data_IF_477396129995
#
_entry.id   IF_477396129995
#
_cell.length_a   1.000
_cell.length_b   1.000
_cell.length_c   1.000
_cell.angle_alpha   90.00
_cell.angle_beta   90.00
_cell.angle_gamma   90.00
#
_symmetry.space_group_name_H-M   'P 1'
#
loop_
_entity.id
_entity.type
_entity.pdbx_description
1 polymer ?
#
# COMPACT_ATOMS: atom_id res chain seq x y z
N UNK A 1 -52.52 6.48 10.26
CA UNK A 1 -51.76 6.86 8.33
C UNK A 1 -51.01 8.28 8.29
N UNK A 2 -49.90 8.84 8.62
CA UNK A 2 -49.01 9.63 8.52
C UNK A 2 -47.52 9.13 7.84
N UNK A 3 -47.95 8.63 6.31
CA UNK A 3 -47.14 8.79 5.51
C UNK A 3 -45.54 9.37 5.96
N UNK A 4 -44.64 9.28 6.84
CA UNK A 4 -43.30 9.73 6.40
C UNK A 4 -43.10 9.84 4.95
N UNK A 5 -42.64 10.54 4.21
CA UNK A 5 -42.25 10.88 3.16
C UNK A 5 -40.86 10.86 3.45
N UNK A 6 -40.08 9.29 3.14
CA UNK A 6 -38.69 9.02 2.37
C UNK A 6 -39.02 10.03 1.32
N UNK A 7 -37.96 10.95 1.66
CA UNK A 7 -37.22 11.82 0.63
C UNK A 7 -36.07 10.70 -0.28
N UNK A 8 -36.34 11.16 -1.45
CA UNK A 8 -34.58 10.83 -1.98
C UNK A 8 -33.59 10.24 -1.26
N UNK A 9 -33.22 11.46 -0.57
CA UNK A 9 -31.65 12.30 0.13
C UNK A 9 -31.92 10.73 1.26
N UNK A 10 -33.27 10.43 2.43
CA UNK A 10 -33.52 9.44 2.96
C UNK A 10 -32.95 7.54 2.44
N UNK A 11 -33.38 7.76 1.49
CA UNK A 11 -32.62 6.22 0.62
C UNK A 11 -31.50 6.70 0.04
N UNK A 12 -31.01 7.67 -0.20
CA UNK A 12 -29.70 7.82 -0.61
C UNK A 12 -28.73 7.29 0.66
N UNK A 13 -29.07 8.13 1.54
CA UNK A 13 -28.36 7.94 2.86
C UNK A 13 -28.37 6.48 2.95
N UNK A 14 -29.93 5.66 3.08
CA UNK A 14 -29.56 4.33 3.08
C UNK A 14 -28.96 3.28 3.21
N UNK A 15 -28.49 3.80 1.41
CA UNK A 15 -27.82 3.44 0.50
C UNK A 15 -26.44 3.67 0.73
N UNK A 16 -25.63 4.27 1.55
CA UNK A 16 -24.70 4.66 1.55
C UNK A 16 -24.26 3.98 2.99
N UNK A 17 -25.02 3.73 3.54
CA UNK A 17 -24.87 2.95 4.95
C UNK A 17 -25.25 1.42 4.99
N UNK A 18 -25.68 1.42 4.13
CA UNK A 18 -25.66 -0.49 4.00
C UNK A 18 -24.26 -0.81 3.00
N UNK A 19 -23.91 0.21 2.04
CA UNK A 19 -22.36 -0.26 1.83
C UNK A 19 -21.70 0.01 2.50
N UNK A 20 -21.37 0.81 3.20
CA UNK A 20 -20.84 1.15 4.26
C UNK A 20 -20.23 -0.19 5.49
N UNK A 21 -21.98 -0.92 6.00
CA UNK A 21 -21.89 -2.05 6.62
C UNK A 21 -21.67 -2.97 5.71
N UNK A 22 -21.71 -3.29 4.81
CA UNK A 22 -21.34 -4.58 4.05
C UNK A 22 -20.01 -4.85 3.63
N UNK A 23 -19.05 -3.15 3.36
CA UNK A 23 -17.13 -3.24 3.71
C UNK A 23 -17.56 -3.85 5.43
N UNK A 24 -18.14 -3.38 6.07
CA UNK A 24 -17.40 -3.62 7.15
C UNK A 24 -17.63 -4.99 7.81
N UNK A 25 -18.36 -5.72 6.90
CA UNK A 25 -18.70 -7.12 7.03
C UNK A 25 -17.73 -8.41 6.21
N UNK A 26 -17.37 -7.07 5.51
CA UNK A 26 -16.17 -8.09 4.39
C UNK A 26 -15.08 -7.61 5.64
N UNK A 27 -14.35 -6.77 6.29
CA UNK A 27 -13.50 -6.89 6.65
C UNK A 27 -13.30 -8.21 8.08
N UNK A 28 -14.72 -8.31 8.31
CA UNK A 28 -14.71 -9.17 9.00
C UNK A 28 -14.49 -10.55 8.62
N UNK A 29 -14.45 -10.91 7.41
CA UNK A 29 -14.31 -12.18 6.98
C UNK A 29 -15.67 -12.66 6.81
N UNK A 30 -16.69 -12.14 7.28
CA UNK A 30 -17.83 -12.89 7.12
C UNK A 30 -18.47 -11.92 5.92
N UNK A 31 -18.31 -12.97 4.59
CA UNK A 31 -18.93 -12.87 3.34
C UNK A 31 -20.33 -13.11 2.65
N UNK A 32 -21.04 -13.61 3.93
CA UNK A 32 -22.38 -14.00 3.06
C UNK A 32 -23.09 -12.69 3.61
N UNK A 33 -23.11 -12.04 4.74
CA UNK A 33 -23.66 -11.16 5.27
C UNK A 33 -22.99 -9.90 4.32
N UNK A 34 -21.86 -9.58 3.97
CA UNK A 34 -21.42 -9.02 3.02
C UNK A 34 -21.89 -8.33 1.77
N UNK A 35 -22.27 -9.97 0.97
CA UNK A 35 -22.78 -9.95 -0.17
C UNK A 35 -24.46 -9.57 0.00
N UNK A 36 -24.61 -9.88 0.84
CA UNK A 36 -26.52 -9.78 0.79
C UNK A 36 -26.54 -8.22 1.22
N UNK A 37 -25.96 -7.91 1.71
CA UNK A 37 -25.43 -5.86 1.89
C UNK A 37 -25.46 -5.48 0.15
N UNK A 38 -24.66 -6.03 -0.25
CA UNK A 38 -23.91 -4.94 -1.68
C UNK A 38 -24.88 -5.53 -2.90
N UNK A 39 -25.50 -6.57 -2.48
CA UNK A 39 -27.12 -7.22 -3.55
C UNK A 39 -28.21 -6.25 -3.15
N UNK A 40 -28.28 -6.16 -1.60
CA UNK A 40 -29.44 -4.99 -1.53
C UNK A 40 -29.22 -3.57 -2.05
N UNK A 41 -28.13 -3.21 -2.14
CA UNK A 41 -27.40 -1.85 -2.68
C UNK A 41 -27.53 -1.74 -4.28
N UNK A 42 -27.37 -2.90 -5.13
CA UNK A 42 -27.51 -2.85 -6.26
C UNK A 42 -28.80 -2.71 -6.93
N UNK A 43 -29.73 -3.21 -5.84
CA UNK A 43 -30.83 -3.58 -6.34
C UNK A 43 -32.09 -2.05 -5.83
N UNK A 44 -31.38 -1.01 -5.35
CA UNK A 44 -32.24 0.28 -5.53
C UNK A 44 -32.02 1.23 -6.83
N UNK A 45 -32.69 0.03 -7.51
CA UNK A 45 -32.58 0.48 -9.03
C UNK A 45 -32.58 1.59 -9.57
N UNK A 46 -33.65 2.69 -8.69
CA UNK A 46 -33.78 4.42 -8.89
C UNK A 46 -32.79 4.52 -8.79
N UNK A 47 -32.06 5.14 -7.29
CA UNK A 47 -31.15 5.47 -6.36
C UNK A 47 -29.83 5.11 -7.67
N UNK A 48 -29.47 3.64 -8.00
CA UNK A 48 -28.47 3.06 -9.01
C UNK A 48 -28.73 3.96 -10.52
N UNK A 49 -29.76 4.75 -10.86
CA UNK A 49 -30.12 5.05 -12.26
C UNK A 49 -29.81 6.62 -11.98
N UNK A 50 -30.19 7.56 -10.77
CA UNK A 50 -29.52 8.54 -10.78
C UNK A 50 -28.09 8.83 -10.03
N UNK A 51 -27.62 8.05 -9.30
CA UNK A 51 -26.55 8.32 -9.08
C UNK A 51 -25.04 7.32 -9.45
N UNK A 52 -24.23 7.35 -11.11
CA UNK A 52 -23.58 6.48 -11.39
C UNK A 52 -22.86 5.88 -10.62
N UNK A 53 -22.05 7.37 -9.77
CA UNK A 53 -20.77 6.92 -8.82
C UNK A 53 -20.79 6.14 -7.78
N UNK A 54 -21.97 6.30 -7.36
CA UNK A 54 -22.78 5.55 -6.16
C UNK A 54 -22.87 3.95 -6.80
N UNK A 55 -23.65 3.58 -8.31
CA UNK A 55 -23.11 2.23 -8.73
C UNK A 55 -22.40 2.01 -9.00
N UNK A 56 -21.38 2.24 -9.76
CA UNK A 56 -20.13 1.79 -9.83
C UNK A 56 -19.57 1.68 -8.64
N UNK A 57 -19.52 2.25 -7.25
CA UNK A 57 -19.13 1.36 -6.27
C UNK A 57 -19.46 -0.16 -5.45
N UNK A 58 -20.79 0.55 -5.88
CA UNK A 58 -21.74 -0.93 -5.71
C UNK A 58 -21.39 -2.01 -6.20
N UNK A 59 -21.15 -2.36 -7.65
CA UNK A 59 -20.80 -3.11 -8.37
C UNK A 59 -19.19 -3.48 -8.18
N UNK A 60 -18.16 -2.38 -7.93
CA UNK A 60 -17.29 -2.76 -7.65
C UNK A 60 -17.34 -3.58 -6.18
N UNK A 61 -17.65 -3.46 -5.22
CA UNK A 61 -17.76 -3.84 -3.80
C UNK A 61 -18.25 -5.37 -4.17
N UNK A 62 -19.25 -5.55 -4.93
CA UNK A 62 -19.73 -6.72 -5.52
C UNK A 62 -18.90 -7.82 -5.77
N UNK A 63 -18.19 -7.00 -6.62
CA UNK A 63 -17.41 -7.98 -7.66
C UNK A 63 -15.86 -8.43 -6.65
N UNK A 64 -15.83 -7.11 -5.24
CA UNK A 64 -14.63 -7.73 -4.35
C UNK A 64 -15.12 -9.16 -4.10
N UNK A 65 -16.45 -8.79 -3.28
CA UNK A 65 -16.96 -9.91 -2.81
C UNK A 65 -16.93 -11.70 -3.93
N UNK A 66 -17.20 -11.58 -4.58
CA UNK A 66 -17.26 -12.29 -6.19
C UNK A 66 -15.81 -13.15 -6.02
N UNK A 67 -15.18 -12.56 -6.03
CA UNK A 67 -13.64 -12.26 -6.18
C UNK A 67 -13.26 -13.57 -5.03
N UNK A 68 -13.16 -13.13 -3.79
CA UNK A 68 -13.31 -13.86 -2.53
C UNK A 68 -14.34 -15.08 -2.14
N UNK A 69 -15.04 -15.09 -2.62
CA UNK A 69 -15.55 -16.38 -2.91
C UNK A 69 -15.68 -17.28 -3.94
N UNK A 70 -14.39 -17.39 -4.49
CA UNK A 70 -14.56 -18.01 -5.85
C UNK A 70 -15.30 -17.84 -6.86
N UNK A 71 -15.53 -16.85 -7.35
CA UNK A 71 -16.16 -16.57 -8.47
C UNK A 71 -15.59 -15.47 -9.29
N UNK A 72 -14.10 -15.81 -9.85
CA UNK A 72 -13.93 -14.41 -10.58
C UNK A 72 -14.21 -14.54 -11.64
N UNK A 73 -15.44 -15.55 -12.62
CA UNK A 73 -15.85 -14.90 -13.87
C UNK A 73 -17.00 -13.77 -13.85
N UNK A 74 -17.86 -13.91 -12.53
CA UNK A 74 -18.69 -13.09 -12.39
C UNK A 74 -17.82 -12.01 -11.81
N UNK A 75 -17.33 -11.45 -11.09
CA UNK A 75 -15.82 -10.66 -10.21
C UNK A 75 -15.60 -9.72 -11.50
N UNK A 76 -15.39 -10.30 -12.69
CA UNK A 76 -14.61 -9.65 -13.80
C UNK A 76 -15.89 -8.81 -14.42
N UNK A 77 -17.19 -9.20 -14.89
CA UNK A 77 -18.22 -9.21 -15.40
C UNK A 77 -18.70 -7.55 -14.55
N UNK A 78 -18.81 -7.46 -13.23
CA UNK A 78 -19.25 -6.51 -12.31
C UNK A 78 -18.24 -5.73 -12.30
N UNK A 79 -17.11 -5.73 -12.58
CA UNK A 79 -16.06 -4.84 -11.93
C UNK A 79 -16.01 -4.15 -13.46
N UNK A 80 -16.12 -4.85 -14.38
CA UNK A 80 -15.79 -4.38 -16.00
C UNK A 80 -17.19 -3.62 -16.05
N UNK A 81 -18.23 -3.56 -15.66
CA UNK A 81 -19.28 -2.91 -15.62
C UNK A 81 -18.84 -1.78 -14.69
N UNK A 82 -18.69 -1.58 -13.80
CA UNK A 82 -18.17 -0.57 -12.80
C UNK A 82 -17.32 0.44 -13.51
N UNK A 83 -16.51 0.42 -14.22
CA UNK A 83 -15.44 1.21 -15.35
C UNK A 83 -15.86 1.53 -16.41
N UNK A 84 -16.94 1.04 -17.05
CA UNK A 84 -17.75 1.37 -17.87
C UNK A 84 -18.76 2.41 -17.30
N UNK A 85 -19.20 2.37 -16.22
CA UNK A 85 -19.87 3.54 -15.56
C UNK A 85 -19.22 4.71 -15.18
N UNK A 86 -18.10 4.81 -14.63
CA UNK A 86 -17.28 5.94 -14.55
C UNK A 86 -16.59 6.26 -15.36
N UNK A 87 -16.51 5.89 -16.59
CA UNK A 87 -16.07 5.92 -17.82
C UNK A 87 -16.86 7.18 -18.64
N UNK A 88 -17.73 7.25 -18.29
CA UNK A 88 -19.03 8.13 -18.34
C UNK A 88 -19.50 9.36 -17.52
N UNK A 89 -18.34 9.22 -16.37
CA UNK A 89 -18.36 10.28 -15.37
C UNK A 89 -17.16 10.86 -15.71
N UNK A 90 -17.21 12.00 -16.46
CA UNK A 90 -15.69 12.99 -16.73
C UNK A 90 -14.71 13.31 -15.09
N UNK A 91 -14.88 12.18 -14.68
CA UNK A 91 -13.84 12.71 -13.55
C UNK A 91 -13.08 11.02 -13.61
N UNK A 92 -11.83 10.78 -13.78
CA UNK A 92 -10.98 10.07 -13.01
C UNK A 92 -10.85 10.12 -11.86
N UNK A 93 -11.83 9.33 -10.69
CA UNK A 93 -11.27 8.97 -9.39
C UNK A 93 -10.53 7.73 -9.03
N UNK A 94 -10.05 7.50 -7.96
CA UNK A 94 -9.58 6.17 -7.28
C UNK A 94 -10.48 5.08 -7.68
N UNK A 95 -11.52 5.28 -7.97
CA UNK A 95 -12.70 3.99 -8.31
C UNK A 95 -12.05 3.71 -9.31
N UNK A 96 -11.40 3.98 -10.85
CA UNK A 96 -10.94 3.57 -11.39
C UNK A 96 -9.59 2.58 -11.12
N UNK A 97 -8.44 3.06 -10.16
CA UNK A 97 -7.50 2.15 -9.49
C UNK A 97 -8.19 1.21 -8.42
N UNK A 98 -8.57 1.11 -7.86
CA UNK A 98 -9.43 0.30 -7.38
C UNK A 98 -10.06 -1.01 -8.32
N UNK A 99 -10.86 -1.06 -9.29
CA UNK A 99 -11.15 -1.76 -10.72
C UNK A 99 -9.98 -2.06 -11.25
N UNK A 100 -9.32 -1.58 -11.37
CA UNK A 100 -8.10 -2.07 -12.01
C UNK A 100 -7.42 -2.80 -11.07
N UNK A 101 -7.37 -2.81 -10.24
CA UNK A 101 -6.43 -3.48 -9.16
C UNK A 101 -6.77 -4.83 -9.03
N UNK A 102 -8.17 -5.23 -8.95
CA UNK A 102 -9.11 -6.06 -8.98
C UNK A 102 -9.00 -7.13 -9.97
N UNK A 103 -9.21 -6.08 -11.07
CA UNK A 103 -8.44 -6.98 -12.42
C UNK A 103 -7.31 -7.61 -12.84
N UNK A 104 -6.76 -6.84 -12.44
CA UNK A 104 -5.22 -7.65 -12.12
C UNK A 104 -5.15 -9.24 -10.98
N UNK A 105 -5.68 -8.52 -9.98
CA UNK A 105 -5.60 -9.77 -9.22
C UNK A 105 -6.75 -11.07 -9.94
N UNK A 106 -7.51 -10.82 -10.42
CA UNK A 106 -8.43 -11.66 -10.93
C UNK A 106 -7.03 -12.56 -12.27
N UNK A 107 -7.05 -11.11 -12.99
CA UNK A 107 -5.78 -11.93 -14.14
C UNK A 107 -4.43 -12.78 -13.96
N UNK A 108 -4.05 -12.34 -12.47
CA UNK A 108 -2.95 -12.65 -11.94
C UNK A 108 -3.69 -14.41 -11.14
N UNK A 109 -4.64 -14.63 -10.79
CA UNK A 109 -5.17 -15.64 -10.15
C UNK A 109 -5.23 -16.94 -11.10
N UNK A 110 -6.10 -16.45 -12.57
CA UNK A 110 -6.18 -16.88 -13.47
C UNK A 110 -4.90 -17.07 -14.90
N UNK A 111 -3.43 -16.72 -13.90
CA UNK A 111 -2.32 -17.17 -14.80
C UNK A 111 -2.00 -16.19 -16.27
N UNK A 112 -2.98 -15.13 -16.42
CA UNK A 112 -3.04 -14.06 -17.61
C UNK A 112 -1.77 -12.91 -17.36
N UNK A 113 -0.76 -13.55 -16.80
CA UNK A 113 0.40 -11.83 -16.16
C UNK A 113 0.40 -11.35 -17.36
N UNK A 114 0.51 -11.33 -18.58
CA UNK A 114 0.57 -10.27 -19.25
C UNK A 114 -0.42 -9.02 -19.57
N UNK A 115 -1.79 -9.69 -19.27
CA UNK A 115 -3.32 -8.70 -19.21
C UNK A 115 -3.12 -8.31 -17.77
N UNK A 116 -2.67 -8.74 -16.25
CA UNK A 116 -2.57 -8.54 -15.10
C UNK A 116 -1.81 -7.42 -15.01
N UNK A 117 -0.30 -7.07 -15.72
CA UNK A 117 1.00 -6.39 -15.82
C UNK A 117 0.19 -5.20 -16.81
N UNK A 118 -0.68 -5.23 -17.61
CA UNK A 118 -1.17 -4.08 -18.15
C UNK A 118 -2.53 -3.22 -17.29
N UNK A 119 -3.65 -3.98 -16.53
CA UNK A 119 -3.80 -3.40 -15.38
C UNK A 119 -3.87 -2.91 -14.53
N UNK A 120 -1.92 -3.40 -13.98
CA UNK A 120 -1.53 -2.87 -13.12
C UNK A 120 -1.41 -1.67 -13.08
N UNK A 121 -0.85 -1.27 -14.60
CA UNK A 121 -0.10 -0.40 -15.00
C UNK A 121 -1.36 0.80 -15.22
N UNK A 122 -2.73 0.72 -15.89
CA UNK A 122 -3.43 1.42 -15.85
C UNK A 122 -3.55 2.14 -14.66
N UNK A 123 -4.12 1.01 -13.49
CA UNK A 123 -4.19 1.11 -12.19
C UNK A 123 -3.25 2.06 -11.38
N UNK A 124 -1.88 2.17 -12.07
CA UNK A 124 -0.52 2.93 -11.37
C UNK A 124 -0.90 4.49 -12.27
N UNK A 125 -1.23 4.35 -13.28
CA UNK A 125 -1.44 5.62 -14.29
C UNK A 125 -2.87 6.82 -13.78
N UNK A 126 -3.53 6.00 -12.93
CA UNK A 126 -4.71 6.84 -12.62
C UNK A 126 -4.10 7.45 -11.08
N UNK A 127 -3.70 6.94 -10.28
CA UNK A 127 -3.06 6.91 -9.14
C UNK A 127 -1.85 8.18 -9.20
N UNK A 128 -1.37 8.80 -10.44
CA UNK A 128 -0.35 9.22 -10.64
C UNK A 128 -0.63 10.98 -11.63
N UNK A 129 0.28 11.66 -11.12
CA UNK A 129 0.53 12.53 -11.95
C UNK A 129 1.16 12.30 -13.87
N UNK A 130 2.21 11.36 -13.29
CA UNK A 130 2.93 11.26 -14.52
C UNK A 130 2.67 10.01 -15.02
N UNK A 131 2.26 9.89 -16.54
CA UNK A 131 2.01 8.97 -16.92
C UNK A 131 3.24 7.48 -17.63
N UNK A 132 3.00 6.64 -17.67
CA UNK A 132 3.94 5.18 -17.63
C UNK A 132 3.43 4.40 -18.77
N UNK A 133 4.28 4.15 -19.77
CA UNK A 133 4.13 3.63 -20.93
C UNK A 133 4.18 2.12 -20.83
N UNK A 134 4.86 1.63 -20.00
CA UNK A 134 5.38 0.46 -19.98
C UNK A 134 5.24 -0.16 -18.29
N UNK A 135 4.74 -1.68 -18.17
CA UNK A 135 4.49 -2.40 -16.70
C UNK A 135 5.51 -2.41 -15.90
N UNK A 136 7.01 -2.28 -16.63
CA UNK A 136 8.30 -2.56 -15.86
C UNK A 136 8.68 -1.09 -15.45
N UNK A 137 7.98 0.00 -15.82
CA UNK A 137 8.03 1.27 -15.87
C UNK A 137 8.99 1.19 -13.56
N UNK A 138 9.95 1.65 -13.73
CA UNK A 138 10.14 2.15 -12.14
C UNK A 138 9.34 3.11 -12.04
N UNK A 139 8.63 3.29 -10.62
CA UNK A 139 7.59 4.41 -10.51
C UNK A 139 8.27 5.62 -9.38
N UNK A 140 7.95 6.70 -10.11
CA UNK A 140 8.37 7.89 -8.97
C UNK A 140 7.60 8.20 -8.00
N UNK A 141 7.88 7.92 -6.76
CA UNK A 141 7.07 7.96 -5.64
C UNK A 141 6.42 9.46 -5.47
N UNK A 142 7.45 10.53 -5.92
CA UNK A 142 7.19 12.02 -6.04
C UNK A 142 5.64 12.18 -6.61
N UNK A 143 5.65 11.67 -7.99
CA UNK A 143 4.79 11.89 -8.49
C UNK A 143 3.24 11.45 -8.26
N UNK A 144 3.55 10.23 -7.01
CA UNK A 144 2.19 10.02 -6.70
C UNK A 144 1.04 10.78 -6.30
N UNK A 145 -0.39 10.34 -5.89
CA UNK A 145 -1.46 11.44 -5.40
C UNK A 145 -1.67 10.65 -4.39
N UNK A 146 -1.91 9.43 -4.35
CA UNK A 146 -2.13 8.36 -3.15
C UNK A 146 -1.30 7.17 -2.76
N UNK A 147 -0.80 6.91 -1.66
CA UNK A 147 0.63 6.30 -1.17
C UNK A 147 -0.21 4.96 -0.95
N UNK A 148 -0.83 5.02 0.05
CA UNK A 148 -0.98 4.46 0.80
C UNK A 148 -1.86 2.71 -0.21
N UNK A 149 -2.80 3.44 -0.93
CA UNK A 149 -3.04 1.70 -1.71
C UNK A 149 -2.36 1.22 -2.82
N UNK A 150 -1.45 1.59 -2.92
CA UNK A 150 -0.03 1.56 -4.03
C UNK A 150 0.64 0.20 -3.40
N UNK A 151 0.66 0.05 -1.70
CA UNK A 151 1.29 -1.09 -1.44
C UNK A 151 0.99 -2.24 -2.05
N UNK A 152 -0.27 -2.50 -1.82
CA UNK A 152 -1.20 -3.63 -2.63
C UNK A 152 -0.95 -3.85 -4.05
N UNK A 153 -0.96 -3.09 -5.08
CA UNK A 153 -0.51 -2.93 -6.35
C UNK A 153 1.04 -3.23 -7.10
N UNK A 154 1.84 -2.68 -6.33
CA UNK A 154 3.41 -3.40 -6.02
C UNK A 154 2.97 -4.27 -5.65
N UNK A 155 2.43 -5.06 -4.62
CA UNK A 155 2.69 -6.29 -4.19
C UNK A 155 2.15 -6.94 -4.95
N UNK A 156 0.89 -7.28 -5.94
CA UNK A 156 0.69 -7.78 -6.89
C UNK A 156 1.70 -7.82 -8.13
N UNK A 157 2.00 -6.50 -8.54
CA UNK A 157 3.27 -6.65 -9.47
C UNK A 157 4.21 -7.00 -9.16
N UNK A 158 4.72 -7.43 -8.09
CA UNK A 158 5.74 -8.40 -7.56
C UNK A 158 5.48 -9.64 -7.91
N UNK A 159 4.60 -10.38 -7.37
CA UNK A 159 4.13 -11.62 -7.46
C UNK A 159 3.43 -12.18 -8.70
N UNK A 160 3.44 -10.67 -9.21
CA UNK A 160 3.34 -11.49 -11.33
C UNK A 160 4.47 -11.84 -11.52
N UNK A 161 5.13 -11.00 -11.36
CA UNK A 161 7.16 -11.29 -12.04
C UNK A 161 7.16 -12.66 -11.00
N UNK A 162 7.22 -12.79 -9.49
CA UNK A 162 7.85 -14.20 -9.12
C UNK A 162 7.19 -15.25 -9.75
N UNK A 163 5.91 -15.00 -9.90
CA UNK A 163 5.24 -16.40 -11.10
C UNK A 163 5.55 -16.30 -12.32
N UNK A 164 5.80 -15.43 -12.92
CA UNK A 164 6.79 -15.56 -14.12
C UNK A 164 8.12 -15.87 -14.20
N UNK A 165 8.82 -15.46 -13.04
CA UNK A 165 10.30 -16.42 -12.78
C UNK A 165 9.92 -17.70 -12.58
N UNK A 166 8.76 -18.43 -11.98
CA UNK A 166 9.20 -19.62 -11.77
C UNK A 166 8.68 -20.48 -12.87
N UNK A 167 7.92 -19.65 -14.04
CA UNK A 167 7.15 -20.27 -15.31
C UNK A 167 8.52 -19.86 -16.45
N UNK A 168 9.34 -19.11 -16.10
CA UNK A 168 10.10 -18.91 -17.94
C UNK A 168 11.72 -18.78 -17.58
N UNK A 169 12.05 -19.25 -16.08
CA UNK A 169 13.55 -19.33 -15.05
C UNK A 169 14.25 -18.19 -15.91
N UNK A 170 13.49 -17.12 -15.85
CA UNK A 170 14.21 -15.43 -16.50
C UNK A 170 14.43 -14.87 -15.39
N UNK A 171 15.91 -14.51 -15.15
CA UNK A 171 16.30 -14.10 -13.83
C UNK A 171 16.30 -12.41 -13.79
N UNK A 172 15.99 -11.88 -14.58
CA UNK A 172 14.95 -10.54 -14.83
C UNK A 172 13.37 -10.26 -14.09
N UNK A 173 13.20 -11.31 -14.58
CA UNK A 173 11.37 -11.41 -13.64
C UNK A 173 11.74 -11.81 -12.50
N UNK A 174 12.23 -11.97 -11.54
CA UNK A 174 12.74 -11.74 -9.85
C UNK A 174 13.33 -10.47 -9.71
N UNK A 175 14.39 -10.31 -10.02
CA UNK A 175 14.59 -8.85 -10.44
C UNK A 175 13.59 -7.69 -9.95
N UNK A 176 12.96 -7.87 -10.98
CA UNK A 176 11.65 -6.63 -11.66
C UNK A 176 10.74 -7.47 -10.14
N UNK A 177 10.58 -8.01 -9.64
CA UNK A 177 10.12 -8.68 -8.52
C UNK A 177 10.32 -7.91 -7.07
N UNK A 178 11.55 -8.34 -7.02
CA UNK A 178 12.50 -7.62 -5.72
C UNK A 178 12.13 -5.97 -5.63
N UNK A 179 11.95 -5.29 -7.19
CA UNK A 179 11.98 -3.66 -7.25
C UNK A 179 10.55 -3.61 -6.99
N UNK A 180 10.08 -4.27 -6.65
CA UNK A 180 8.46 -4.04 -6.72
C UNK A 180 8.68 -4.19 -4.09
N UNK A 181 9.05 -5.04 -4.50
CA UNK A 181 9.35 -4.85 -2.32
C UNK A 181 10.08 -4.30 -2.07
N UNK A 182 11.45 -3.60 -2.99
CA UNK A 182 12.13 -2.54 -2.64
C UNK A 182 10.96 -0.97 -2.46
N UNK A 183 10.12 -1.09 -4.03
CA UNK A 183 9.26 -0.02 -3.66
C UNK A 183 7.99 0.11 -2.74
N UNK A 184 7.97 -0.80 -2.63
CA UNK A 184 6.84 -1.05 -1.43
C UNK A 184 7.47 -0.35 0.35
N UNK A 185 8.59 -0.56 0.44
CA UNK A 185 9.85 -0.79 1.43
C UNK A 185 9.72 1.55 1.46
N UNK A 186 9.82 1.76 0.37
CA UNK A 186 10.35 2.98 0.11
C UNK A 186 9.13 3.59 0.65
N UNK A 187 7.61 3.41 -0.24
CA UNK A 187 6.70 4.01 0.31
C UNK A 187 6.03 3.70 1.49
N UNK A 188 6.44 2.66 2.47
CA UNK A 188 6.27 2.69 3.85
C UNK A 188 7.01 3.77 4.56
N UNK A 189 8.80 4.04 3.97
CA UNK A 189 8.60 5.13 4.96
C UNK A 189 8.68 6.58 4.28
N UNK A 190 8.04 6.82 2.96
CA UNK A 190 7.34 7.73 2.79
C UNK A 190 6.11 8.10 4.03
N UNK A 191 5.19 6.66 3.65
CA UNK A 191 3.77 6.94 4.42
C UNK A 191 4.00 7.35 6.00
N UNK A 192 5.31 6.60 6.64
CA UNK A 192 5.40 6.97 8.05
C UNK A 192 5.88 8.34 8.10
N UNK A 193 6.06 9.22 7.19
CA UNK A 193 6.71 11.06 7.15
C UNK A 193 5.24 11.62 7.36
N UNK A 194 4.19 11.72 6.44
CA UNK A 194 2.87 11.91 6.14
C UNK A 194 1.91 11.69 7.11
N UNK A 195 1.67 10.77 7.31
CA UNK A 195 0.62 9.91 8.17
C UNK A 195 0.98 10.36 9.84
N UNK A 196 0.16 10.21 10.82
CA UNK A 196 0.26 9.95 12.23
C UNK A 196 0.63 8.46 12.72
N UNK A 197 1.24 8.07 13.40
CA UNK A 197 0.88 6.91 14.13
C UNK A 197 0.09 5.92 14.09
N UNK A 198 -1.57 6.70 14.57
CA UNK A 198 -2.45 6.01 14.40
C UNK A 198 -2.92 5.50 13.27
N UNK A 199 -3.19 6.37 12.08
CA UNK A 199 -3.43 6.28 11.04
C UNK A 199 -2.52 5.06 10.47
N UNK A 200 -0.96 4.91 10.46
CA UNK A 200 0.08 4.23 10.09
C UNK A 200 -0.11 2.52 10.23
N UNK A 201 -0.68 2.91 11.75
CA UNK A 201 -1.12 1.29 12.41
C UNK A 201 -2.20 0.80 11.72
N UNK A 202 -3.52 1.71 11.30
CA UNK A 202 -4.30 0.93 10.52
C UNK A 202 -4.19 0.69 9.17
N UNK A 203 -3.24 1.31 8.39
CA UNK A 203 -2.24 0.56 7.09
C UNK A 203 -1.60 -0.52 7.20
N UNK A 204 -0.60 -0.43 8.25
CA UNK A 204 -0.18 -1.94 8.81
C UNK A 204 -0.96 -2.78 9.24
N UNK A 205 -2.21 -2.75 9.73
CA UNK A 205 -2.84 -3.99 10.44
C UNK A 205 -3.37 -4.95 9.74
N UNK A 206 -3.31 -4.51 8.23
CA UNK A 206 -3.20 -5.10 6.78
C UNK A 206 -2.18 -5.57 6.07
N UNK A 207 -1.67 -6.94 6.77
CA UNK A 207 -0.74 -8.08 5.83
C UNK A 207 0.47 -7.28 5.50
N UNK A 208 1.48 -6.62 6.52
CA UNK A 208 2.70 -6.27 6.34
C UNK A 208 3.75 -7.43 6.67
N UNK A 209 3.14 -8.04 7.71
CA UNK A 209 4.57 -9.24 7.88
C UNK A 209 4.03 -10.14 6.79
N UNK A 210 3.04 -10.31 6.11
CA UNK A 210 3.23 -11.09 4.82
C UNK A 210 3.71 -10.92 3.66
N UNK A 211 3.67 -9.04 3.26
CA UNK A 211 4.15 -8.64 2.47
C UNK A 211 6.21 -8.59 2.72
N UNK A 212 6.43 -8.86 3.80
CA UNK A 212 7.68 -8.50 4.36
C UNK A 212 8.33 -10.19 3.86
N UNK A 213 7.43 -11.07 4.96
CA UNK A 213 7.78 -12.52 4.49
C UNK A 213 8.05 -13.00 2.96
N UNK A 214 7.11 -12.69 2.00
CA UNK A 214 7.33 -12.96 0.54
C UNK A 214 8.50 -11.91 -0.04
N UNK A 215 8.84 -10.98 0.58
CA UNK A 215 9.83 -10.09 -0.04
C UNK A 215 11.38 -10.62 0.42
N UNK A 216 11.48 -11.57 1.45
CA UNK A 216 12.87 -11.82 2.20
C UNK A 216 12.77 -13.01 1.32
N UNK A 217 11.47 -14.00 0.95
CA UNK A 217 11.70 -15.15 0.14
C UNK A 217 12.27 -14.68 -0.86
N UNK A 218 11.43 -13.99 -1.75
CA UNK A 218 12.42 -13.10 -3.07
C UNK A 218 13.60 -12.74 -3.03
N UNK A 219 14.20 -12.10 -2.18
CA UNK A 219 15.64 -11.41 -2.01
C UNK A 219 16.63 -12.38 -1.94
N UNK A 220 16.04 -13.60 -1.07
CA UNK A 220 16.95 -15.05 -0.67
C UNK A 220 16.94 -15.79 -2.50
N UNK A 221 15.58 -15.64 -2.75
CA UNK A 221 15.55 -16.36 -4.09
C UNK A 221 16.91 -15.64 -5.45
N UNK A 222 16.86 -14.49 -5.71
CA UNK A 222 17.59 -14.05 -6.11
C UNK A 222 19.28 -13.81 -5.48
N UNK A 223 19.40 -13.75 -4.05
CA UNK A 223 20.76 -14.16 -3.48
C UNK A 223 20.96 -15.26 -4.15
N UNK A 224 20.74 -16.59 -3.68
CA UNK A 224 21.19 -17.71 -4.19
C UNK A 224 20.94 -18.04 -5.67
N UNK A 225 20.81 -17.14 -6.74
CA UNK A 225 20.78 -17.31 -7.83
C UNK A 225 21.95 -16.33 -8.74
N UNK A 226 22.65 -15.19 -7.45
CA UNK A 226 23.32 -14.34 -8.27
C UNK A 226 24.58 -14.00 -7.39
N UNK A 227 24.62 -14.42 -6.07
CA UNK A 227 25.61 -14.33 -5.19
C UNK A 227 26.03 -13.47 -4.63
N UNK A 228 25.62 -12.26 -4.93
CA UNK A 228 25.50 -10.94 -4.96
C UNK A 228 25.23 -9.59 -4.01
N UNK A 229 24.03 -10.50 -3.43
CA UNK A 229 22.89 -9.11 -2.83
C UNK A 229 23.22 -10.03 -1.51
N UNK A 230 23.95 -10.76 -0.55
CA UNK A 230 23.18 -11.12 0.50
C UNK A 230 23.04 -9.40 1.60
N UNK A 231 24.34 -8.44 1.45
CA UNK A 231 23.89 -7.17 2.59
C UNK A 231 22.75 -6.76 2.04
N UNK A 232 21.94 -7.13 0.38
CA UNK A 232 20.82 -6.42 0.45
C UNK A 232 19.43 -7.11 0.86
N UNK A 233 19.78 -8.47 1.38
CA UNK A 233 18.95 -9.69 2.26
C UNK A 233 18.72 -8.97 3.23
N UNK A 234 19.49 -8.73 4.49
CA UNK A 234 19.73 -8.60 5.54
C UNK A 234 19.23 -7.10 5.87
N UNK A 235 19.82 -6.34 5.04
CA UNK A 235 19.26 -4.76 5.35
C UNK A 235 17.97 -4.92 5.08
N UNK A 236 17.40 -5.49 4.25
CA UNK A 236 15.90 -5.10 3.91
C UNK A 236 15.09 -6.07 4.84
N UNK A 237 15.85 -6.89 5.57
CA UNK A 237 14.97 -7.82 6.78
C UNK A 237 14.98 -6.98 7.97
N UNK A 238 16.50 -6.04 8.03
CA UNK A 238 16.79 -5.30 9.26
C UNK A 238 15.65 -4.07 8.84
N UNK A 239 15.49 -3.51 7.98
CA UNK A 239 14.84 -2.33 8.07
C UNK A 239 12.87 -2.99 8.17
N UNK A 240 12.82 -4.55 7.37
CA UNK A 240 11.14 -4.89 7.85
C UNK A 240 11.00 -5.22 9.41
N UNK A 241 12.45 -5.46 10.32
CA UNK A 241 11.69 -5.74 12.04
C UNK A 241 11.64 -4.12 12.21
N UNK A 242 12.71 -3.52 12.14
CA UNK A 242 12.49 -2.33 12.44
C UNK A 242 11.66 -1.45 11.91
N UNK A 243 10.75 -1.71 11.11
CA UNK A 243 9.69 -1.23 10.80
C UNK A 243 8.69 -1.60 11.31
N UNK A 244 8.65 -2.95 12.04
CA UNK A 244 7.31 -3.44 12.65
C UNK A 244 7.30 -2.91 14.58
N UNK A 245 9.06 -2.65 14.76
CA UNK A 245 8.92 -2.26 16.07
C UNK A 245 8.75 -0.86 16.35
N UNK A 246 8.90 0.11 14.88
CA UNK A 246 8.69 1.43 15.14
C UNK A 246 7.04 1.42 15.24
N UNK A 247 6.32 0.71 14.51
CA UNK A 247 4.97 0.76 14.68
C UNK A 247 4.56 0.85 15.97
N UNK A 248 5.03 -0.45 16.86
CA UNK A 248 4.62 -0.18 18.21
C UNK A 248 5.24 0.91 19.11
N UNK A 249 5.83 1.64 18.43
CA UNK A 249 6.52 2.97 19.27
C UNK A 249 5.47 4.33 19.10
N UNK A 250 5.23 4.94 20.25
CA UNK A 250 4.07 6.05 19.37
C UNK A 250 4.46 7.13 18.92
N UNK A 251 3.91 8.06 18.41
CA UNK A 251 4.03 9.77 17.90
C UNK A 251 4.49 10.30 19.59
N UNK A 252 3.65 9.48 20.99
CA UNK A 252 3.35 10.31 22.26
C UNK A 252 4.42 10.26 22.68
N UNK A 253 6.03 9.16 22.36
CA UNK A 253 6.96 9.04 23.09
C UNK A 253 7.78 9.35 22.60
N UNK A 254 7.86 9.93 21.36
CA UNK A 254 9.40 10.50 20.58
C UNK A 254 8.74 12.32 21.03
N UNK A 255 7.62 12.75 21.03
CA UNK A 255 7.14 14.28 21.46
C UNK A 255 7.90 14.27 23.06
N UNK A 256 7.81 13.48 23.92
CA UNK A 256 8.17 13.74 25.42
C UNK A 256 9.75 13.55 25.43
N UNK A 257 9.92 12.91 24.84
CA UNK A 257 11.55 12.83 24.88
C UNK A 257 12.56 14.10 24.37
N UNK A 258 11.96 14.99 23.56
CA UNK A 258 12.32 15.77 22.89
C UNK A 258 12.12 17.60 23.41
N UNK A 259 12.89 18.41 23.46
CA UNK A 259 13.06 19.97 24.17
C UNK A 259 12.35 20.80 22.60
N UNK A 260 11.45 20.14 22.00
CA UNK A 260 11.05 20.81 20.66
C UNK A 260 9.69 21.70 20.76
N UNK A 261 9.92 22.83 20.33
CA UNK A 261 8.84 24.07 20.64
C UNK A 261 7.21 23.44 20.32
N UNK A 262 6.61 23.84 20.95
CA UNK A 262 4.93 23.13 20.98
C UNK A 262 4.46 23.56 19.81
N UNK A 263 5.01 25.75 18.86
CA UNK A 263 4.72 25.76 17.33
C UNK A 263 5.25 24.83 16.43
N UNK A 264 6.59 23.90 16.66
CA UNK A 264 6.55 23.77 15.49
C UNK A 264 5.90 22.49 15.27
N UNK A 265 5.84 21.24 16.23
CA UNK A 265 4.92 20.49 16.51
C UNK A 265 3.61 20.90 15.98
N UNK A 266 3.06 21.67 16.59
CA UNK A 266 1.26 21.60 16.38
C UNK A 266 1.61 22.48 14.36
N UNK A 267 2.67 23.09 13.94
CA UNK A 267 2.85 22.78 12.64
C UNK A 267 2.73 21.94 11.81
N UNK A 268 3.86 20.81 12.25
CA UNK A 268 3.47 19.55 11.47
C UNK A 268 2.30 18.75 11.51
N UNK A 269 1.45 18.77 12.87
CA UNK A 269 0.45 18.38 12.75
C UNK A 269 -0.44 18.87 11.60
N UNK A 270 -0.38 20.69 11.68
CA UNK A 270 -1.07 21.20 10.97
C UNK A 270 -1.20 20.76 9.04
N UNK A 271 0.29 20.73 8.71
CA UNK A 271 0.76 20.26 7.20
C UNK A 271 0.09 19.11 7.35
N UNK A 272 0.45 17.86 8.02
CA UNK A 272 -0.27 17.00 7.75
C UNK A 272 -1.38 16.78 7.41
N UNK A 273 -2.33 17.56 8.37
CA UNK A 273 -3.88 17.43 8.78
C UNK A 273 -4.50 18.04 7.19
N UNK A 274 -3.90 18.79 6.64
CA UNK A 274 -3.90 19.43 4.98
C UNK A 274 -3.34 18.39 4.31
N UNK A 275 -2.50 17.94 4.15
CA UNK A 275 -2.10 16.81 3.24
C UNK A 275 -3.29 15.74 3.04
N UNK A 276 -3.93 14.77 4.03
CA UNK A 276 -4.57 14.11 4.80
C UNK A 276 -5.97 14.79 3.66
N UNK A 277 -6.51 15.84 3.99
CA UNK A 277 -7.54 16.70 3.45
C UNK A 277 -7.46 16.99 1.84
N UNK A 278 -6.32 16.93 1.32
CA UNK A 278 -6.18 17.10 0.02
C UNK A 278 -6.26 16.25 -0.91
N UNK A 279 -5.53 15.28 0.04
CA UNK A 279 -5.89 14.05 -0.76
C UNK A 279 -7.57 13.12 -1.05
N UNK A 280 -7.68 13.33 0.31
CA UNK A 280 -9.49 12.98 0.49
C UNK A 280 -10.46 13.45 -0.69
N UNK A 281 -9.97 14.72 -0.57
CA UNK A 281 -10.76 15.48 -1.70
C UNK A 281 -10.53 15.21 -2.68
N UNK A 282 -9.32 14.86 -3.72
CA UNK A 282 -8.97 14.39 -4.90
C UNK A 282 -9.18 12.74 -5.14
N UNK A 283 -8.96 11.73 -4.16
CA UNK A 283 -9.60 11.06 -3.68
C UNK A 283 -10.89 10.41 -4.22
N UNK A 284 -12.28 11.30 -3.19
CA UNK A 284 -13.58 11.06 -3.58
C UNK A 284 -13.93 11.53 -4.82
N UNK A 285 -13.35 12.28 -5.80
CA UNK A 285 -13.54 12.67 -7.28
C UNK A 285 -13.95 14.44 -6.90
N UNK A 286 -13.05 15.02 -7.91
CA UNK A 286 -13.10 16.61 -8.04
C UNK A 286 -13.50 16.66 -9.40
N UNK A 287 -14.17 17.89 -9.60
CA UNK A 287 -14.24 18.64 -11.21
C UNK A 287 -12.64 18.35 -11.53
N UNK A 288 -12.69 18.52 -12.85
CA UNK A 288 -11.11 18.84 -13.48
C UNK A 288 -10.39 19.75 -13.43
N UNK A 289 -11.07 21.42 -13.04
CA UNK A 289 -10.36 22.32 -12.80
C UNK A 289 -10.40 22.13 -11.55
N UNK A 290 -11.42 21.64 -10.07
CA UNK A 290 -11.17 21.87 -9.02
C UNK A 290 -10.04 20.49 -8.52
N UNK A 291 -9.86 19.76 -8.91
CA UNK A 291 -8.74 18.73 -8.97
C UNK A 291 -7.66 19.38 -9.08
N UNK A 292 -7.28 20.15 -10.08
CA UNK A 292 -5.62 20.87 -10.56
C UNK A 292 -5.32 21.64 -9.17
N UNK A 293 -6.37 22.40 -8.76
CA UNK A 293 -6.37 23.30 -7.47
C UNK A 293 -5.75 22.79 -6.54
N UNK A 294 -6.73 21.43 -6.31
CA UNK A 294 -6.63 21.02 -5.22
C UNK A 294 -5.10 20.25 -4.97
N UNK A 295 -4.66 19.47 -6.38
CA UNK A 295 -3.29 19.01 -6.78
C UNK A 295 -2.34 19.76 -5.98
N UNK A 296 -1.84 21.04 -6.59
CA UNK A 296 -1.05 22.42 -6.62
C UNK A 296 -1.31 22.19 -5.03
N UNK A 297 -2.14 22.71 -4.48
CA UNK A 297 -2.49 22.77 -2.86
C UNK A 297 -1.60 21.42 -2.01
N UNK A 298 -1.96 20.13 -2.74
CA UNK A 298 -1.25 19.33 -1.77
C UNK A 298 -0.13 19.04 -2.18
N UNK A 299 0.93 19.72 -3.47
CA UNK A 299 2.11 19.76 -3.87
C UNK A 299 2.65 20.38 -2.90
N UNK A 300 2.30 22.08 -2.34
CA UNK A 300 2.89 22.99 -1.52
C UNK A 300 2.83 22.58 -0.62
N UNK A 301 2.33 21.72 0.23
CA UNK A 301 1.95 21.20 2.09
C UNK A 301 2.69 20.02 1.38
N UNK A 302 3.23 19.09 0.85
CA UNK A 302 3.90 17.92 0.93
C UNK A 302 5.61 19.18 0.76
N UNK A 303 5.75 19.81 -0.03
CA UNK A 303 7.01 20.84 0.32
C UNK A 303 7.58 21.35 1.26
N UNK A 304 5.96 22.05 2.21
CA UNK A 304 6.05 22.82 3.60
C UNK A 304 6.65 21.13 4.46
N UNK A 305 6.35 20.35 4.41
CA UNK A 305 6.44 19.27 5.31
C UNK A 305 7.74 18.66 5.42
N UNK A 306 8.48 18.46 4.18
CA UNK A 306 9.66 18.43 3.87
C UNK A 306 10.87 19.51 4.27
N UNK A 307 10.43 20.74 4.22
CA UNK A 307 11.27 21.90 4.63
C UNK A 307 11.27 21.66 6.29
N UNK A 308 10.10 21.48 6.93
CA UNK A 308 9.75 21.15 8.20
C UNK A 308 11.08 20.19 8.73
N UNK A 309 10.99 19.39 8.24
CA UNK A 309 11.87 17.78 8.22
C UNK A 309 12.97 18.37 8.36
N UNK A 310 13.63 19.11 7.42
CA UNK A 310 15.20 19.17 7.09
C UNK A 310 15.31 20.26 8.34
N UNK A 311 14.40 21.06 8.84
CA UNK A 311 14.79 22.11 10.14
C UNK A 311 14.95 20.80 11.33
N UNK A 312 13.90 19.78 11.67
CA UNK A 312 14.09 18.97 12.44
C UNK A 312 15.58 18.41 12.31
N UNK A 313 15.99 18.52 11.21
CA UNK A 313 16.91 17.30 11.21
C UNK A 313 18.48 17.92 11.57
N UNK A 314 18.56 19.45 11.33
CA UNK A 314 19.57 20.66 11.67
C UNK A 314 19.10 20.98 12.99
N UNK A 315 18.15 21.38 13.36
CA UNK A 315 17.96 21.73 14.94
C UNK A 315 17.44 20.94 15.85
N UNK A 316 17.20 19.48 15.96
CA UNK A 316 16.15 19.16 16.97
C UNK A 316 16.44 17.70 16.24
N UNK A 317 18.19 17.70 16.47
CA UNK A 317 18.79 15.67 15.94
C UNK A 317 17.73 14.56 16.40
N UNK A 318 17.67 14.61 17.87
CA UNK A 318 17.30 13.55 18.36
C UNK A 318 15.72 13.25 18.26
N UNK A 319 14.93 14.20 17.90
CA UNK A 319 13.25 13.95 17.70
C UNK A 319 13.85 13.50 16.08
N UNK A 320 14.40 13.93 15.28
CA UNK A 320 14.45 13.95 13.89
C UNK A 320 15.14 12.26 13.90
N UNK A 321 16.42 12.09 14.83
CA UNK A 321 16.43 10.61 14.79
C UNK A 321 15.93 10.03 15.25
N UNK A 322 15.14 10.45 16.54
CA UNK A 322 13.47 9.34 16.34
C UNK A 322 12.49 8.75 15.52
N UNK A 323 12.26 9.34 14.85
CA UNK A 323 10.98 10.31 14.18
C UNK A 323 10.98 10.22 12.99
N UNK A 324 11.97 10.25 12.55
CA UNK A 324 12.35 9.91 10.49
C UNK A 324 13.79 9.06 10.29
N UNK A 325 14.40 9.45 11.09
CA UNK A 325 15.81 9.11 10.50
C UNK A 325 15.78 7.34 10.80
N UNK A 326 15.61 6.26 9.88
CA UNK A 326 15.31 4.95 10.21
C UNK A 326 17.27 4.55 9.78
N UNK A 327 17.95 4.60 10.38
CA UNK A 327 19.17 3.68 10.61
C UNK A 327 18.47 2.47 10.87
N UNK A 328 19.16 1.37 10.00
CA UNK A 328 19.56 -0.26 10.42
C UNK A 328 20.83 -0.05 10.44
N UNK A 329 21.41 -1.09 11.23
CA UNK A 329 22.78 -1.14 11.21
C UNK A 329 23.01 -2.45 9.69
N UNK A 330 24.03 -1.97 8.97
CA UNK A 330 24.25 -2.78 7.72
C UNK A 330 25.52 -3.90 8.59
N UNK A 331 24.95 -5.13 7.63
CA UNK A 331 25.89 -6.37 8.11
C UNK A 331 27.55 -6.40 8.26
N UNK A 332 28.01 -4.99 7.47
CA UNK A 332 29.49 -4.73 7.34
C UNK A 332 29.55 -3.99 8.33
N UNK A 333 29.02 -2.96 9.21
CA UNK A 333 28.84 -2.46 10.37
C UNK A 333 28.91 -3.74 11.62
N UNK A 334 28.17 -4.72 11.43
CA UNK A 334 28.24 -5.55 12.60
C UNK A 334 29.74 -6.26 12.14
N UNK A 335 30.18 -6.07 11.22
CA UNK A 335 31.31 -7.44 11.14
C UNK A 335 32.48 -6.20 11.73
N UNK A 336 32.59 -4.80 11.71
CA UNK A 336 33.48 -4.00 11.61
C UNK A 336 34.01 -4.04 13.62
N UNK A 337 32.18 -4.71 14.32
CA UNK A 337 32.48 -4.48 15.53
C UNK A 337 32.80 -5.77 16.37
N UNK A 338 32.92 -6.69 15.33
CA UNK A 338 32.99 -8.60 15.73
C UNK A 338 34.74 -8.62 15.65
N UNK A 339 35.21 -9.07 16.97
CA UNK A 339 36.13 -9.93 16.69
C UNK A 339 36.30 -11.31 16.32
N UNK A 340 37.27 -11.70 15.64
CA UNK A 340 37.81 -12.69 14.96
C UNK A 340 37.01 -14.64 15.52
N UNK A 341 36.61 -14.54 17.23
CA UNK A 341 36.54 -15.29 17.32
C UNK A 341 34.93 -15.21 17.90
N UNK A 342 33.91 -14.12 17.42
CA UNK A 342 32.61 -13.71 17.68
C UNK A 342 31.68 -14.00 16.29
N UNK A 343 30.70 -14.66 16.90
CA UNK A 343 29.27 -15.05 15.50
C UNK A 343 28.00 -14.38 16.22
N UNK A 344 27.52 -13.67 15.39
CA UNK A 344 26.49 -13.17 15.14
C UNK A 344 25.34 -14.26 14.73
N UNK A 345 24.17 -14.67 15.41
CA UNK A 345 23.41 -15.33 14.53
C UNK A 345 21.77 -14.34 15.09
N UNK A 346 21.21 -13.94 13.69
CA UNK A 346 20.26 -13.66 14.01
C UNK A 346 19.22 -14.07 12.92
N UNK A 347 18.15 -13.53 13.17
CA UNK A 347 16.67 -14.79 12.32
C UNK A 347 15.79 -13.91 12.18
N UNK A 348 15.36 -14.05 10.88
CA UNK A 348 13.90 -13.68 10.27
C UNK A 348 13.20 -15.03 10.52
N UNK A 349 11.28 -15.20 11.18
CA UNK A 349 10.41 -16.02 11.12
C UNK A 349 9.75 -15.49 10.18
N UNK A 350 9.71 -16.06 8.55
CA UNK A 350 8.89 -16.06 7.70
C UNK A 350 7.74 -16.58 7.92
N UNK A 351 6.42 -16.82 6.88
CA UNK A 351 5.48 -17.39 7.10
C UNK A 351 5.64 -18.78 6.56
N UNK A 352 6.53 -19.48 5.59
CA UNK A 352 6.87 -20.67 4.81
C UNK A 352 8.32 -21.06 5.44
N UNK A 353 9.37 -20.21 6.02
CA UNK A 353 10.53 -20.34 6.04
C UNK A 353 11.13 -19.50 7.58
N UNK A 354 12.28 -20.06 7.80
CA UNK A 354 13.08 -19.81 8.72
C UNK A 354 14.08 -19.25 8.12
N UNK A 355 15.11 -17.57 8.08
CA UNK A 355 15.87 -17.35 8.05
C UNK A 355 16.75 -17.36 8.95
N UNK A 356 18.09 -17.65 8.66
CA UNK A 356 19.47 -17.62 9.88
C UNK A 356 20.46 -17.03 9.41
N UNK A 357 20.78 -15.83 9.55
CA UNK A 357 22.20 -15.36 9.37
C UNK A 357 23.06 -15.99 10.15
N UNK A 358 24.44 -15.79 9.87
CA UNK A 358 25.38 -16.15 10.49
C UNK A 358 26.32 -14.98 10.06
N UNK A 359 26.82 -14.51 11.43
CA UNK A 359 27.93 -12.92 10.73
C UNK A 359 29.16 -13.04 11.45
N UNK A 360 30.24 -13.08 10.87
CA UNK A 360 31.26 -13.10 11.67
C UNK A 360 32.34 -11.75 11.34
N UNK A 361 33.43 -11.52 11.39
CA UNK A 361 33.93 -10.72 11.19
C UNK A 361 34.86 -10.75 9.76
N UNK A 362 34.85 -11.91 8.77
CA UNK A 362 35.38 -12.14 7.71
C UNK A 362 33.96 -12.46 6.59
N UNK A 363 32.97 -13.01 7.16
CA UNK A 363 31.41 -13.51 5.89
C UNK A 363 30.18 -13.16 6.88
N UNK A 364 29.51 -12.79 6.07
CA UNK A 364 28.09 -12.92 6.03
C UNK A 364 27.39 -14.21 5.38
N UNK A 365 26.57 -15.26 5.89
CA UNK A 365 25.81 -16.54 5.37
C UNK A 365 24.59 -16.33 5.49
N UNK A 366 23.46 -16.52 5.02
CA UNK A 366 22.05 -16.89 4.70
C UNK A 366 21.65 -18.59 4.53
N UNK A 367 20.65 -18.97 5.69
CA UNK A 367 20.23 -20.52 5.46
C UNK A 367 18.61 -20.29 5.54
N UNK A 368 18.25 -20.82 4.58
CA UNK A 368 16.55 -20.87 4.39
C UNK A 368 16.27 -22.17 4.92
N UNK A 369 15.19 -22.33 6.11
CA UNK A 369 14.73 -23.29 6.40
C UNK A 369 13.31 -23.43 6.68
N UNK A 370 12.56 -24.34 6.31
CA UNK A 370 11.50 -24.56 5.92
C UNK A 370 10.58 -24.71 6.87
N UNK A 371 9.72 -24.35 7.56
CA UNK A 371 8.87 -24.34 8.61
C UNK A 371 8.10 -25.87 8.79
N UNK A 372 8.52 -26.65 9.81
CA UNK A 372 7.56 -27.97 10.21
C UNK A 372 6.28 -27.73 10.02
#
# INVERSE_FOLDING_TARGET
RKALKITNNDSELKVKVLNNLGAFYFRLKNYDDSKLLFEQVVNFKEIMKENRALHAIALHNLAVIHFFTGNPSISNKLVTKSIKLKSNIAQPSIYFFNDYKLLAEIDLSENKFKVALKNILSGINTASYKKYSHPDAIIDLNKIIIHYELIDVFYIRGQIYKKLYVKTNEVNNIVLSFENYKTIYNLFDHLRKIYNGHDIKEIFSINIYHIISEAVNVVYDLYSLTGKKIDSVLTFIEKSKGMILLEELSDSDAKKISKIPKNLLSKEQNIKSQIAFYQKKIYCGLKPKEKIEYEDKLFEAKQSLDDLISKFEKDYKDYYDLKYNFKTVTPKEIQDRLSEEDTVLEYFLGEEYIYLFIITSAITEVKRIPKS
#
